data_IF_150905966721
#
_entry.id   IF_150905966721
#
_cell.length_a   1.000
_cell.length_b   1.000
_cell.length_c   1.000
_cell.angle_alpha   90.00
_cell.angle_beta   90.00
_cell.angle_gamma   90.00
#
_symmetry.space_group_name_H-M   'P 1'
#
loop_
_entity.id
_entity.type
_entity.pdbx_description
1 polymer ?
#
# COMPACT_ATOMS: atom_id res chain seq x y z
N UNK A 1 0.88 14.68 -3.34
CA UNK A 1 1.53 14.45 -1.69
C UNK A 1 1.92 13.09 -1.34
N UNK A 2 1.85 12.23 -2.33
CA UNK A 2 2.37 10.67 -2.06
C UNK A 2 3.52 10.78 -2.52
N UNK A 3 3.84 11.65 -3.59
CA UNK A 3 5.05 11.53 -3.84
C UNK A 3 6.26 11.97 -3.38
N UNK A 4 6.00 12.92 -2.14
CA UNK A 4 6.59 13.30 -1.72
C UNK A 4 6.54 12.73 -0.01
N UNK A 5 5.71 11.83 -0.03
CA UNK A 5 5.73 10.76 1.07
C UNK A 5 6.88 9.71 0.54
N UNK A 6 6.57 9.27 -0.46
CA UNK A 6 7.57 8.06 -1.12
C UNK A 6 8.98 8.63 -0.78
N UNK A 7 9.41 9.78 -1.75
CA UNK A 7 10.86 10.34 -1.40
C UNK A 7 11.27 10.36 -0.31
N UNK A 8 10.32 10.70 0.82
CA UNK A 8 10.54 11.02 2.46
C UNK A 8 10.94 9.74 3.04
N UNK A 9 9.94 8.54 2.48
CA UNK A 9 10.40 7.56 2.90
C UNK A 9 11.88 6.78 2.21
N UNK A 10 11.94 6.71 1.47
CA UNK A 10 12.69 6.73 0.25
C UNK A 10 14.35 6.60 0.65
N UNK A 11 14.14 8.30 1.02
CA UNK A 11 15.39 9.24 1.62
C UNK A 11 15.96 8.21 3.15
N UNK A 12 14.57 7.79 4.49
CA UNK A 12 15.08 7.31 5.50
C UNK A 12 15.84 5.79 5.15
N UNK A 13 15.05 5.11 4.08
CA UNK A 13 15.54 3.79 4.21
C UNK A 13 17.08 3.83 2.85
N UNK A 14 17.31 5.14 2.19
CA UNK A 14 18.59 4.89 1.33
C UNK A 14 19.79 5.14 2.27
N UNK A 15 19.03 6.27 3.60
CA UNK A 15 20.33 6.77 4.78
C UNK A 15 20.35 5.63 5.49
N UNK A 16 19.91 4.40 5.68
CA UNK A 16 19.74 2.97 6.55
C UNK A 16 19.28 3.14 7.97
N UNK A 17 18.63 4.60 8.04
CA UNK A 17 17.99 4.99 9.48
C UNK A 17 17.12 3.68 10.22
N UNK A 18 16.46 2.81 9.02
CA UNK A 18 15.64 1.49 10.17
C UNK A 18 16.59 0.49 9.67
N UNK A 19 17.64 0.00 9.51
CA UNK A 19 18.21 -0.61 8.74
C UNK A 19 17.15 -1.44 7.49
N UNK A 20 16.58 -2.69 7.43
CA UNK A 20 16.44 -3.53 6.30
C UNK A 20 15.34 -3.81 7.12
N UNK A 21 13.97 -2.76 5.94
CA UNK A 21 12.71 -3.30 5.81
C UNK A 21 12.44 -4.29 5.87
N UNK A 22 11.08 -5.14 7.23
CA UNK A 22 10.30 -6.20 7.61
C UNK A 22 9.45 -6.14 7.33
N UNK A 23 8.50 -5.11 8.11
CA UNK A 23 6.91 -5.00 8.03
C UNK A 23 6.60 -3.80 7.03
N UNK A 24 5.81 -3.91 6.53
CA UNK A 24 4.99 -2.48 6.15
C UNK A 24 3.37 -2.74 6.43
N UNK A 25 2.44 -1.50 6.86
CA UNK A 25 1.50 -1.70 7.31
C UNK A 25 1.05 0.03 6.53
N UNK A 26 0.02 -0.22 5.33
CA UNK A 26 -0.16 0.74 5.17
C UNK A 26 -1.57 1.08 4.28
N UNK A 27 -2.29 2.07 5.18
CA UNK A 27 -4.06 2.46 5.16
C UNK A 27 -4.05 3.26 4.35
N UNK A 28 -5.14 3.33 2.75
CA UNK A 28 -5.41 4.98 2.47
C UNK A 28 -6.65 4.92 2.28
N UNK A 29 -6.94 5.86 2.58
CA UNK A 29 -8.80 6.41 2.53
C UNK A 29 -8.73 7.04 1.40
N UNK A 30 -9.99 6.98 0.72
CA UNK A 30 -9.99 7.75 -0.61
C UNK A 30 -11.27 7.94 -0.74
N UNK A 31 -11.91 9.54 -1.23
CA UNK A 31 -13.44 9.28 -1.94
C UNK A 31 -13.53 8.83 -3.18
N UNK A 32 -14.81 8.16 -2.81
CA UNK A 32 -15.41 7.85 -4.19
C UNK A 32 -15.27 7.99 -5.54
N UNK A 33 -15.12 9.32 -5.93
CA UNK A 33 -14.89 9.95 -6.79
C UNK A 33 -12.94 9.50 -7.48
N UNK A 34 -12.62 9.56 -6.68
CA UNK A 34 -11.23 9.28 -6.83
C UNK A 34 -10.36 8.20 -6.34
N UNK A 35 -11.25 6.67 -5.96
CA UNK A 35 -11.08 5.58 -5.38
C UNK A 35 -11.28 4.39 -6.46
N UNK A 36 -10.45 4.54 -7.50
CA UNK A 36 -10.10 3.10 -7.92
C UNK A 36 -9.35 2.42 -6.87
N UNK A 37 -10.64 1.27 -6.34
CA UNK A 37 -9.90 0.29 -5.01
C UNK A 37 -8.98 -0.85 -5.33
N UNK A 38 -9.25 -1.30 -6.90
CA UNK A 38 -8.17 -2.40 -7.25
C UNK A 38 -6.98 -1.65 -7.84
N UNK A 39 -7.12 -0.93 -8.62
CA UNK A 39 -5.95 -0.14 -9.01
C UNK A 39 -5.20 0.64 -7.95
N UNK A 40 -5.85 0.96 -6.54
CA UNK A 40 -4.91 1.68 -5.87
C UNK A 40 -4.14 0.84 -4.77
N UNK A 41 -4.84 -0.38 -4.80
CA UNK A 41 -4.40 -1.70 -3.60
C UNK A 41 -3.24 -2.13 -4.84
N UNK A 42 -3.19 -2.23 -6.24
CA UNK A 42 -2.29 -2.36 -7.28
C UNK A 42 -1.06 -1.84 -6.59
N UNK A 43 -1.14 -0.99 -6.55
CA UNK A 43 -0.03 0.47 -6.70
C UNK A 43 0.55 0.71 -5.51
N UNK A 44 -0.53 0.45 -4.44
CA UNK A 44 0.20 0.46 -2.84
C UNK A 44 0.95 -0.55 -2.72
N UNK A 45 0.86 -1.98 -3.57
CA UNK A 45 1.65 -3.10 -3.76
C UNK A 45 2.92 -2.86 -4.44
N UNK A 46 2.97 -2.27 -5.58
CA UNK A 46 4.31 -2.05 -6.01
C UNK A 46 5.07 -0.83 -5.34
N UNK A 47 4.79 0.12 -4.39
CA UNK A 47 5.33 0.74 -3.63
C UNK A 47 5.72 0.19 -2.47
N UNK A 48 4.86 -0.74 -1.43
CA UNK A 48 5.21 -1.99 -0.95
C UNK A 48 6.97 -2.85 -1.57
N UNK A 49 6.90 -3.21 -2.91
CA UNK A 49 7.73 -4.16 -3.42
C UNK A 49 8.90 -2.68 -3.67
N UNK A 50 8.91 -1.99 -3.94
CA UNK A 50 9.73 -0.51 -3.78
C UNK A 50 10.65 -0.53 -2.70
N UNK A 51 10.15 -1.05 -0.96
CA UNK A 51 10.48 -0.72 -0.32
C UNK A 51 11.22 -1.93 0.45
N UNK A 52 10.58 -3.03 -0.09
CA UNK A 52 11.05 -4.53 0.68
C UNK A 52 12.36 -5.10 -0.22
N UNK A 53 13.49 -5.52 0.53
CA UNK A 53 14.90 -5.97 0.52
C UNK A 53 14.74 -6.94 -0.79
N UNK A 54 13.56 -7.58 -0.30
CA UNK A 54 12.91 -8.91 -1.26
C UNK A 54 11.94 -8.80 -2.40
N UNK A 55 12.32 -9.83 -3.17
CA UNK A 55 10.93 -10.06 -4.19
C UNK A 55 9.28 -10.41 -3.78
N UNK A 56 8.52 -10.14 -4.18
CA UNK A 56 7.04 -11.09 -3.63
C UNK A 56 6.94 -12.18 -3.90
N UNK A 57 6.96 -13.18 -3.29
CA UNK A 57 6.30 -14.76 -2.92
C UNK A 57 5.54 -14.59 -3.61
N UNK A 58 4.32 -13.87 -2.53
CA UNK A 58 2.54 -14.45 -2.50
C UNK A 58 1.62 -13.13 -1.90
N UNK A 59 0.36 -13.15 -2.56
CA UNK A 59 -0.16 -12.30 -2.40
C UNK A 59 -1.41 -12.46 -1.62
N UNK A 60 -1.93 -12.44 -1.41
CA UNK A 60 -3.15 -12.78 -0.54
C UNK A 60 -4.24 -11.40 -0.39
N UNK A 61 -5.39 -11.46 -1.23
CA UNK A 61 -6.25 -10.40 -1.12
C UNK A 61 -7.81 -10.48 -1.07
N UNK A 62 -8.25 -9.49 -0.15
CA UNK A 62 -10.08 -9.88 0.67
C UNK A 62 -10.69 -8.34 0.06
N UNK A 63 -11.94 -8.68 -0.26
CA UNK A 63 -12.66 -7.34 0.04
C UNK A 63 -13.84 -7.63 0.95
N UNK A 64 -14.79 -6.78 0.60
CA UNK A 64 -16.27 -6.79 1.64
C UNK A 64 -16.92 -6.85 -0.01
N UNK A 65 -18.16 -6.97 0.70
CA UNK A 65 -19.14 -7.59 -0.40
C UNK A 65 -19.83 -6.07 -1.54
N UNK A 66 -19.47 -5.04 -0.51
CA UNK A 66 -19.53 -3.94 -1.43
C UNK A 66 -18.36 -3.04 -2.51
N UNK A 67 -17.12 -3.87 -2.29
CA UNK A 67 -15.89 -3.75 -2.73
C UNK A 67 -15.54 -2.53 -2.37
N UNK A 68 -16.06 -2.12 -1.41
CA UNK A 68 -15.36 -0.17 -0.74
C UNK A 68 -14.45 -0.19 -0.17
N UNK A 69 -13.70 -1.81 0.22
CA UNK A 69 -12.69 -1.99 0.89
C UNK A 69 -11.79 -3.23 -0.11
N UNK A 70 -10.69 -2.67 -0.41
CA UNK A 70 -9.86 -4.14 -0.58
C UNK A 70 -8.67 -3.98 0.51
N UNK A 71 -7.90 -5.63 0.96
CA UNK A 71 -7.05 -5.42 1.66
C UNK A 71 -6.06 -6.58 0.94
N UNK A 72 -4.90 -6.03 0.99
CA UNK A 72 -3.89 -7.26 0.23
C UNK A 72 -2.83 -6.81 1.44
N UNK A 73 -2.23 -8.74 1.36
CA UNK A 73 -1.20 -8.96 2.33
C UNK A 73 -0.22 -9.48 1.76
N UNK A 74 1.03 -9.08 1.12
CA UNK A 74 2.04 -9.34 0.37
C UNK A 74 3.47 -10.29 1.46
N UNK A 75 3.49 -11.09 0.76
CA UNK A 75 4.70 -12.26 1.92
C UNK A 75 5.59 -11.94 0.49
N UNK A 76 7.18 -11.67 1.46
CA UNK A 76 8.34 -11.66 0.50
C UNK A 76 8.96 -12.99 0.50
N UNK A 77 10.11 -12.99 -0.43
CA UNK A 77 11.28 -14.61 0.04
C UNK A 77 11.88 -14.11 1.02
N UNK A 78 12.40 -13.21 1.44
CA UNK A 78 13.23 -12.87 2.77
C UNK A 78 12.46 -13.25 3.77
N UNK A 79 11.10 -13.56 3.91
CA UNK A 79 10.72 -13.45 5.38
C UNK A 79 10.01 -11.65 5.74
N UNK A 80 10.01 -10.56 5.13
CA UNK A 80 9.20 -9.84 5.34
C UNK A 80 7.87 -9.78 4.38
N UNK A 81 6.79 -9.01 5.23
CA UNK A 81 5.40 -8.71 4.65
C UNK A 81 5.10 -7.63 4.41
N UNK A 82 3.97 -7.07 3.99
CA UNK A 82 3.07 -6.12 3.85
C UNK A 82 1.74 -6.21 3.62
N UNK A 83 1.01 -5.21 4.55
CA UNK A 83 -0.39 -5.14 5.10
C UNK A 83 -1.13 -3.94 4.40
N UNK A 84 -2.05 -4.09 3.44
CA UNK A 84 -2.03 -3.02 2.61
C UNK A 84 -3.93 -2.62 2.73
N UNK A 85 -4.00 -2.00 2.48
CA UNK A 85 -5.84 -1.60 2.95
C UNK A 85 -5.84 -0.06 1.69
N UNK A 86 -6.89 0.02 1.02
CA UNK A 86 -7.59 0.52 0.25
C UNK A 86 -9.20 0.72 0.72
N UNK A 87 -9.56 1.95 1.15
CA UNK A 87 -11.17 2.38 1.56
C UNK A 87 -11.43 3.27 0.59
N UNK A 88 -12.30 2.81 0.20
CA UNK A 88 -13.22 4.43 -0.13
C UNK A 88 -14.19 4.95 0.83
N UNK A 89 -14.38 5.96 0.78
CA UNK A 89 -15.23 7.21 1.39
C UNK A 89 -16.24 7.50 0.85
N UNK A 90 -17.53 8.09 1.62
CA UNK A 90 -18.41 8.33 0.52
C UNK A 90 -17.74 10.04 -0.12
N UNK A 91 -18.63 10.51 -0.73
CA UNK A 91 -18.52 11.66 -1.38
C UNK A 91 -18.03 12.92 -0.75
N UNK A 92 -16.85 13.47 -0.99
CA UNK A 92 -16.66 14.69 -0.43
C UNK A 92 -15.90 14.17 0.67
N UNK A 93 -15.60 13.04 1.18
CA UNK A 93 -14.27 13.01 2.16
C UNK A 93 -13.09 13.74 1.71
N UNK A 94 -12.11 13.13 2.64
CA UNK A 94 -10.76 13.87 2.59
C UNK A 94 -9.58 12.26 2.10
N UNK A 95 -8.87 12.53 1.48
CA UNK A 95 -7.53 11.38 1.65
C UNK A 95 -6.81 11.39 2.53
N UNK A 96 -6.81 10.00 3.65
CA UNK A 96 -5.66 10.06 4.47
C UNK A 96 -4.82 8.88 4.23
N UNK A 97 -3.61 8.75 4.58
CA UNK A 97 -2.88 8.01 4.38
C UNK A 97 -1.96 7.73 6.40
N UNK A 98 -2.37 6.04 6.50
CA UNK A 98 -1.55 5.95 7.66
C UNK A 98 -0.55 4.49 7.34
N UNK A 99 0.92 5.38 7.66
CA UNK A 99 1.45 4.54 7.08
C UNK A 99 2.53 4.20 8.22
N UNK A 100 2.71 2.05 8.32
CA UNK A 100 4.06 2.20 9.23
C UNK A 100 4.78 1.56 8.65
N UNK A 101 6.06 1.67 8.74
CA UNK A 101 7.13 0.86 8.25
C UNK A 101 8.15 0.66 9.17
N UNK A 102 8.39 -0.45 9.21
CA UNK A 102 8.97 -1.38 10.28
C UNK A 102 10.26 -1.99 9.83
N UNK A 103 11.64 -1.69 10.10
CA UNK A 103 12.96 -1.83 9.75
C UNK A 103 13.33 -2.57 11.21
N UNK A 104 14.41 -3.53 11.08
CA UNK A 104 14.88 -4.20 12.07
C UNK A 104 15.53 -3.40 12.93
N UNK A 105 16.01 -1.70 12.87
CA UNK A 105 16.68 -0.68 13.52
C UNK A 105 16.01 -0.05 13.91
N UNK A 106 14.56 0.49 13.47
CA UNK A 106 13.74 1.75 13.27
C UNK A 106 12.49 1.29 12.86
N UNK A 107 11.69 2.73 13.27
CA UNK A 107 10.23 2.65 12.68
C UNK A 107 9.69 3.78 12.20
N UNK A 108 9.31 4.19 10.65
CA UNK A 108 8.44 5.15 10.54
C UNK A 108 7.41 5.12 9.99
N UNK A 109 6.80 6.31 10.90
CA UNK A 109 5.63 6.51 11.07
C UNK A 109 4.73 7.85 10.10
N UNK A 110 4.11 7.29 9.77
CA UNK A 110 2.86 8.58 8.90
C UNK A 110 1.75 8.42 9.26
N UNK A 111 0.84 9.55 9.71
CA UNK A 111 -0.82 9.83 9.85
C UNK A 111 -0.97 10.99 9.14
N UNK A 112 -1.89 10.97 8.36
CA UNK A 112 -2.78 12.19 7.69
C UNK A 112 -3.01 13.00 8.57
N UNK A 113 -2.82 14.55 9.28
CA UNK A 113 -3.23 14.83 10.94
C UNK A 113 -4.85 15.29 10.79
N UNK A 114 -5.72 14.62 11.69
CA UNK A 114 -7.05 14.94 11.26
C UNK A 114 -7.08 16.20 11.99
N UNK A 115 -7.91 17.45 10.91
CA UNK A 115 -7.90 19.12 11.48
C UNK A 115 -8.54 19.73 10.04
N UNK A 116 -8.52 21.10 10.39
CA UNK A 116 -8.61 22.21 9.28
C UNK A 116 -7.57 22.77 8.01
N UNK A 117 -6.21 21.81 8.52
CA UNK A 117 -4.63 21.92 7.87
C UNK A 117 -4.89 20.88 6.70
N UNK A 118 -5.97 21.62 5.93
CA UNK A 118 -5.72 21.17 4.80
C UNK A 118 -4.77 20.67 3.93
N UNK A 119 -4.27 19.92 3.31
CA UNK A 119 -3.81 19.09 2.51
C UNK A 119 -4.74 18.58 0.93
N UNK A 120 -4.20 19.93 0.24
CA UNK A 120 -5.24 19.56 -1.51
C UNK A 120 -5.41 18.18 -1.76
N UNK A 121 -6.87 17.89 -2.65
CA UNK A 121 -6.96 16.40 -2.71
C UNK A 121 -6.37 16.88 -3.96
N UNK A 122 -5.32 15.92 -4.07
CA UNK A 122 -4.17 15.46 -4.91
C UNK A 122 -4.96 14.11 -5.60
N UNK A 123 -5.31 13.91 -6.49
CA UNK A 123 -5.71 12.13 -6.85
C UNK A 123 -4.49 11.50 -6.51
N UNK A 124 -4.94 10.18 -5.85
CA UNK A 124 -4.37 9.17 -5.52
C UNK A 124 -3.26 8.96 -6.72
N UNK A 125 -2.40 9.53 -7.15
CA UNK A 125 -1.78 8.79 -8.36
C UNK A 125 -0.18 7.98 -8.04
N UNK A 126 -0.58 6.81 -7.89
CA UNK A 126 0.37 5.67 -7.43
C UNK A 126 0.43 4.85 -9.23
N UNK A 127 1.88 5.18 -9.65
CA UNK A 127 2.02 4.79 -10.58
C UNK A 127 2.64 3.32 -10.11
N UNK A 128 2.27 2.31 -11.66
CA UNK A 128 2.82 0.53 -11.03
C UNK A 128 1.78 -0.39 -10.35
N UNK A 129 2.34 -1.23 -10.73
CA UNK A 129 1.62 -2.64 -10.16
C UNK A 129 0.63 -3.62 -11.33
N UNK A 130 0.79 -2.83 -12.15
CA UNK A 130 -0.17 -3.44 -13.50
C UNK A 130 0.22 -4.95 -13.22
N UNK A 131 1.15 -5.97 -13.57
CA UNK A 131 1.46 -7.02 -13.41
C UNK A 131 0.96 -7.60 -12.23
N UNK A 132 0.42 -6.88 -11.22
CA UNK A 132 0.05 -7.68 -10.10
C UNK A 132 -1.44 -7.10 -9.68
N UNK A 133 -1.90 -6.45 -10.85
CA UNK A 133 -3.59 -6.56 -10.76
C UNK A 133 -4.11 -7.96 -10.83
N UNK A 134 -3.50 -9.01 -11.88
CA UNK A 134 -4.10 -9.94 -12.08
C UNK A 134 -3.73 -10.82 -10.85
N UNK A 135 -2.71 -11.04 -10.47
CA UNK A 135 -2.58 -11.91 -8.76
C UNK A 135 -3.67 -11.00 -7.87
N UNK A 136 -3.60 -10.13 -7.95
CA UNK A 136 -4.34 -9.71 -6.78
C UNK A 136 -5.83 -9.89 -6.83
N UNK A 137 -6.37 -10.17 -8.61
CA UNK A 137 -7.94 -10.41 -8.85
C UNK A 137 -8.40 -11.65 -8.88
N UNK A 138 -6.99 -12.40 -8.85
CA UNK A 138 -7.07 -13.62 -8.45
C UNK A 138 -7.38 -13.89 -6.98
N UNK A 139 -6.21 -13.59 -6.23
CA UNK A 139 -6.55 -13.28 -4.55
C UNK A 139 -8.12 -12.67 -4.64
N UNK A 140 -8.69 -12.31 -4.68
CA UNK A 140 -10.39 -11.62 -4.29
C UNK A 140 -11.19 -12.82 -5.36
N UNK A 141 -10.96 -13.52 -6.30
CA UNK A 141 -11.62 -14.28 -6.64
C UNK A 141 -11.79 -15.77 -6.17
N UNK A 142 -10.68 -16.03 -5.53
CA UNK A 142 -10.50 -17.20 -4.89
C UNK A 142 -10.48 -17.37 -3.51
N UNK A 143 -10.21 -15.91 -3.18
CA UNK A 143 -10.24 -16.20 -1.30
C UNK A 143 -8.83 -17.14 -1.37
N UNK A 144 -7.70 -16.94 -1.64
CA UNK A 144 -6.56 -18.04 -1.69
C UNK A 144 -5.50 -17.32 -1.64
N UNK A 145 -4.36 -17.72 -1.30
CA UNK A 145 -3.04 -16.85 -1.53
C UNK A 145 -2.66 -17.53 -2.81
N UNK A 146 -1.73 -16.44 -3.89
CA UNK A 146 -1.58 -16.85 -5.09
C UNK A 146 -0.42 -16.18 -4.86
N UNK A 147 0.73 -17.31 -5.76
CA UNK A 147 1.94 -16.73 -5.35
C UNK A 147 2.15 -15.81 -7.36
N UNK A 148 3.39 -15.04 -7.01
CA UNK A 148 3.80 -14.18 -7.54
C UNK A 148 4.88 -14.40 -7.57
N UNK A 149 5.37 -15.39 -9.11
CA UNK A 149 6.60 -15.50 -9.68
C UNK A 149 7.17 -14.89 -10.40
N UNK A 150 8.43 -14.43 -9.91
CA UNK A 150 9.13 -13.40 -11.23
C UNK A 150 8.92 -14.23 -12.41
N UNK A 151 9.01 -13.11 -13.15
CA UNK A 151 8.91 -13.27 -14.96
C UNK A 151 10.49 -12.77 -15.31
#
# INVERSE_FOLDING_TARGET
MIQSLQQSVQSVIDEGRIGSPVFLRCIVHAPIEVADTLGGIAALTALANNWMPNPPEQVYALDNTDRTQITAMVKYTGGQSALLSVNRLPAGGEVTVDLRLVGNNGIIYHETPTGPYRLMNEPLNFTGGEDLIDAIRQGLETKQPISVTEG
#
